data_IF_773867585656
#
_entry.id   IF_773867585656
#
_cell.length_a   1.000
_cell.length_b   1.000
_cell.length_c   1.000
_cell.angle_alpha   90.00
_cell.angle_beta   90.00
_cell.angle_gamma   90.00
#
_symmetry.space_group_name_H-M   'P 1'
#
loop_
_entity.id
_entity.type
_entity.pdbx_description
1 polymer ?
#
# COMPACT_ATOMS: atom_id res chain seq x y z
N UNK A 1 -1.18 -20.76 48.46
CA UNK A 1 -1.18 -19.37 48.16
C UNK A 1 -0.13 -19.81 46.47
N UNK A 2 -1.18 -19.77 45.40
CA UNK A 2 -0.73 -19.54 43.54
C UNK A 2 -1.77 -20.18 43.12
N UNK A 3 -2.61 -19.12 42.84
CA UNK A 3 -3.91 -19.55 41.42
C UNK A 3 -3.20 -20.13 39.70
N UNK A 4 -3.99 -20.65 39.33
CA UNK A 4 -3.60 -21.14 37.65
C UNK A 4 -3.39 -19.52 36.76
N UNK A 5 -2.65 -19.71 36.33
CA UNK A 5 -2.23 -18.77 35.16
C UNK A 5 -3.54 -19.22 33.56
N UNK A 6 -4.79 -18.61 33.18
CA UNK A 6 -5.04 -18.56 31.84
C UNK A 6 -3.75 -17.80 30.81
N UNK A 7 -3.92 -19.33 30.06
CA UNK A 7 -3.74 -19.05 28.65
C UNK A 7 -4.27 -18.60 27.61
N UNK A 8 -4.37 -17.65 26.77
CA UNK A 8 -4.84 -17.06 25.91
C UNK A 8 -5.39 -17.91 24.39
N UNK A 9 -6.60 -17.79 23.81
CA UNK A 9 -7.30 -18.49 22.58
C UNK A 9 -6.83 -17.80 21.45
N UNK A 10 -5.76 -17.46 20.97
CA UNK A 10 -5.53 -16.57 19.86
C UNK A 10 -4.10 -17.49 19.02
N UNK A 11 -3.94 -18.63 18.96
CA UNK A 11 -3.33 -19.37 17.76
C UNK A 11 -4.31 -20.63 17.15
N UNK A 12 -4.68 -20.13 15.59
CA UNK A 12 -5.41 -20.89 15.17
C UNK A 12 -4.51 -22.09 15.36
N UNK A 13 -4.68 -23.38 14.56
CA UNK A 13 -3.78 -24.89 14.40
C UNK A 13 -3.51 -24.68 13.36
N UNK A 14 -2.70 -25.20 12.48
CA UNK A 14 -2.38 -25.45 11.09
C UNK A 14 -2.97 -26.76 10.66
N UNK A 15 -4.14 -26.76 9.81
CA UNK A 15 -4.73 -28.23 9.94
C UNK A 15 -4.58 -29.20 9.11
N UNK A 16 -3.70 -29.08 8.03
CA UNK A 16 -2.79 -29.63 7.69
C UNK A 16 -1.62 -30.61 8.39
N UNK A 17 -1.15 -29.93 9.21
CA UNK A 17 -0.37 -30.68 10.44
C UNK A 17 -0.36 -31.50 11.35
N UNK A 18 -2.51 -31.33 11.76
CA UNK A 18 -3.01 -32.20 12.31
C UNK A 18 -3.42 -33.10 11.36
N UNK A 19 -3.62 -33.60 9.73
CA UNK A 19 -4.16 -34.47 9.21
C UNK A 19 -2.89 -35.48 9.12
N UNK A 20 -1.94 -34.51 8.40
CA UNK A 20 -0.66 -35.42 8.49
C UNK A 20 -0.26 -36.10 9.56
N UNK A 21 0.24 -35.87 10.66
CA UNK A 21 -0.34 -36.40 12.42
C UNK A 21 -0.79 -36.79 12.84
N UNK A 22 -2.09 -36.97 12.50
CA UNK A 22 -2.90 -37.98 12.70
C UNK A 22 -2.85 -39.51 11.58
N UNK A 23 -2.69 -39.06 10.27
CA UNK A 23 -2.56 -40.59 9.19
C UNK A 23 -1.44 -40.84 9.60
N UNK A 24 -0.41 -40.47 10.40
CA UNK A 24 1.16 -41.19 10.44
C UNK A 24 1.55 -41.88 11.73
N UNK A 25 0.00 -41.50 12.89
CA UNK A 25 -0.03 -42.10 14.17
C UNK A 25 -0.97 -43.33 14.43
N UNK A 26 -1.78 -43.22 13.38
CA UNK A 26 -2.84 -43.70 13.69
C UNK A 26 -3.15 -45.04 12.38
N UNK A 27 -2.71 -46.12 12.21
CA UNK A 27 -3.07 -46.94 10.94
C UNK A 27 -4.44 -48.08 10.85
N UNK A 28 -5.27 -47.86 11.58
CA UNK A 28 -6.29 -48.66 11.57
C UNK A 28 -7.46 -48.32 10.95
N UNK A 29 -8.22 -49.53 11.06
CA UNK A 29 -9.74 -49.10 10.52
C UNK A 29 -10.89 -48.58 10.89
N UNK A 30 -10.75 -48.27 12.22
CA UNK A 30 -11.14 -46.77 12.54
C UNK A 30 -10.84 -45.58 12.20
N UNK A 31 -9.71 -45.28 11.60
CA UNK A 31 -9.57 -44.20 11.41
C UNK A 31 -10.86 -44.26 10.11
N UNK A 32 -10.79 -44.76 8.80
CA UNK A 32 -11.41 -44.83 7.77
C UNK A 32 -13.33 -44.56 8.05
N UNK A 33 -13.52 -45.55 8.93
CA UNK A 33 -14.77 -44.96 9.42
C UNK A 33 -15.56 -43.35 10.01
N UNK A 34 -14.04 -43.13 10.60
CA UNK A 34 -14.48 -41.57 10.93
C UNK A 34 -14.22 -40.55 10.19
N UNK A 35 -13.27 -40.94 9.14
CA UNK A 35 -13.21 -39.97 7.40
C UNK A 35 -14.49 -40.32 7.07
N UNK A 36 -15.35 -41.25 6.93
CA UNK A 36 -16.62 -41.52 5.69
C UNK A 36 -17.47 -41.15 7.09
N UNK A 37 -18.16 -40.55 8.22
CA UNK A 37 -18.77 -40.43 9.20
C UNK A 37 -19.31 -38.93 8.38
N UNK A 38 -20.76 -38.67 8.92
CA UNK A 38 -21.38 -37.85 8.28
C UNK A 38 -21.13 -36.40 8.98
N UNK A 39 -20.96 -36.59 10.10
CA UNK A 39 -20.11 -35.14 10.90
C UNK A 39 -18.66 -34.96 9.82
N UNK A 40 -17.84 -35.55 9.91
CA UNK A 40 -16.94 -35.35 8.50
C UNK A 40 -17.03 -35.03 7.14
N UNK A 41 -18.17 -35.26 6.49
CA UNK A 41 -18.94 -34.86 5.41
C UNK A 41 -19.36 -33.51 5.73
N UNK A 42 -20.31 -33.17 6.74
CA UNK A 42 -20.86 -32.11 6.90
C UNK A 42 -19.24 -30.95 7.30
N UNK A 43 -18.50 -31.31 8.41
CA UNK A 43 -17.09 -30.36 8.16
C UNK A 43 -16.18 -29.90 6.77
N UNK A 44 -16.46 -31.51 5.90
CA UNK A 44 -15.76 -30.82 4.50
C UNK A 44 -16.46 -30.02 3.90
N UNK A 45 -18.13 -30.32 4.05
CA UNK A 45 -18.89 -29.48 2.95
C UNK A 45 -18.41 -27.84 3.29
N UNK A 46 -18.55 -27.32 4.63
CA UNK A 46 -18.29 -26.61 5.66
C UNK A 46 -17.08 -25.93 4.92
N UNK A 47 -16.11 -26.35 5.11
CA UNK A 47 -14.43 -26.16 4.78
C UNK A 47 -14.72 -25.65 3.24
N UNK A 48 -15.17 -26.63 2.41
CA UNK A 48 -15.12 -26.67 0.91
C UNK A 48 -16.05 -25.19 0.65
N UNK A 49 -16.86 -24.74 1.43
CA UNK A 49 -17.87 -23.52 1.05
C UNK A 49 -16.77 -22.23 1.45
N UNK A 50 -16.40 -22.58 2.31
CA UNK A 50 -15.35 -21.15 3.20
C UNK A 50 -14.51 -20.97 2.44
N UNK A 51 -13.83 -22.19 2.02
CA UNK A 51 -12.54 -21.91 0.57
C UNK A 51 -13.72 -20.78 -0.52
N UNK A 52 -14.73 -21.60 -1.20
CA UNK A 52 -15.46 -20.88 -1.96
C UNK A 52 -15.39 -19.45 -1.71
N UNK A 53 -15.94 -19.24 -0.78
CA UNK A 53 -16.47 -17.76 0.18
C UNK A 53 -14.58 -17.06 -0.16
N UNK A 54 -13.93 -17.38 0.56
CA UNK A 54 -12.59 -17.00 -0.24
C UNK A 54 -12.30 -16.91 -1.56
N UNK A 55 -12.47 -18.18 -2.28
CA UNK A 55 -12.22 -17.77 -3.78
C UNK A 55 -12.85 -16.39 -4.42
N UNK A 56 -14.02 -15.98 -4.03
CA UNK A 56 -14.73 -14.95 -4.10
C UNK A 56 -13.45 -13.23 -3.74
N UNK A 57 -12.80 -13.65 -2.65
CA UNK A 57 -12.30 -12.15 -2.24
C UNK A 57 -11.10 -12.06 -3.46
N UNK A 58 -10.60 -13.21 -4.18
CA UNK A 58 -9.79 -12.70 -4.94
C UNK A 58 -9.98 -12.67 -6.44
N UNK A 59 -11.03 -13.44 -6.77
CA UNK A 59 -12.04 -13.13 -7.82
C UNK A 59 -12.78 -11.35 -8.85
N UNK A 60 -12.59 -11.14 -7.03
CA UNK A 60 -13.14 -9.52 -7.30
C UNK A 60 -12.28 -8.69 -6.60
N UNK A 61 -11.03 -9.14 -5.99
CA UNK A 61 -10.36 -7.98 -5.34
C UNK A 61 -9.88 -6.84 -5.86
N UNK A 62 -10.25 -6.89 -7.66
CA UNK A 62 -9.59 -5.44 -7.92
C UNK A 62 -10.56 -4.22 -7.73
N UNK A 63 -12.22 -5.08 -7.16
CA UNK A 63 -13.11 -3.91 -6.75
C UNK A 63 -12.95 -2.76 -5.90
N UNK A 64 -12.54 -3.52 -4.88
CA UNK A 64 -11.88 -2.39 -3.19
C UNK A 64 -11.30 -0.75 -4.06
N UNK A 65 -9.98 -1.59 -5.14
CA UNK A 65 -9.24 -0.12 -5.50
C UNK A 65 -9.59 0.49 -6.66
N UNK A 66 -10.64 -0.20 -7.66
CA UNK A 66 -11.63 0.33 -8.43
C UNK A 66 -12.68 1.37 -7.79
N UNK A 67 -13.14 0.84 -6.55
CA UNK A 67 -14.12 2.12 -6.21
C UNK A 67 -13.39 3.18 -5.33
N UNK A 68 -12.56 2.99 -4.75
CA UNK A 68 -11.64 3.72 -3.91
C UNK A 68 -11.02 4.59 -4.88
N UNK A 69 -10.41 4.31 -6.27
CA UNK A 69 -9.89 4.97 -7.34
C UNK A 69 -10.74 6.13 -8.00
N UNK A 70 -11.93 5.55 -8.01
CA UNK A 70 -13.50 5.97 -8.04
C UNK A 70 -13.76 7.24 -7.30
N UNK A 71 -13.79 7.08 -5.78
CA UNK A 71 -13.64 8.50 -5.39
C UNK A 71 -13.17 9.60 -5.34
N UNK A 72 -11.48 8.97 -5.48
CA UNK A 72 -10.35 9.80 -5.59
C UNK A 72 -10.68 10.75 -6.70
N UNK A 73 -11.27 10.11 -7.81
CA UNK A 73 -11.27 10.51 -9.58
C UNK A 73 -12.43 11.31 -9.22
N UNK A 74 -13.09 11.72 -8.59
CA UNK A 74 -14.86 12.02 -8.52
C UNK A 74 -14.42 13.28 -7.07
N UNK A 75 -13.32 13.03 -6.55
CA UNK A 75 -13.23 13.54 -5.55
C UNK A 75 -14.04 13.58 -4.22
N UNK A 76 -14.40 12.96 -4.23
CA UNK A 76 -15.62 12.52 -2.73
C UNK A 76 -15.24 13.31 -2.14
N UNK A 77 -14.34 13.08 -1.37
CA UNK A 77 -13.48 13.05 -0.13
C UNK A 77 -13.55 14.99 -0.07
N UNK A 78 -12.81 15.59 -1.07
CA UNK A 78 -12.79 16.91 -0.97
C UNK A 78 -14.01 17.85 -0.69
N UNK A 79 -14.96 16.79 -1.52
CA UNK A 79 -15.57 17.48 -1.90
C UNK A 79 -16.67 17.53 -0.78
N UNK A 80 -17.03 17.01 0.41
CA UNK A 80 -17.39 16.44 1.30
C UNK A 80 -16.93 17.56 2.35
N UNK A 81 -15.73 17.12 2.24
CA UNK A 81 -14.34 17.91 3.69
C UNK A 81 -14.63 19.56 3.51
N UNK A 82 -14.69 19.94 2.10
CA UNK A 82 -14.98 21.52 1.84
C UNK A 82 -16.63 21.85 2.08
N UNK A 83 -17.25 20.97 2.65
CA UNK A 83 -18.60 21.20 3.18
C UNK A 83 -18.80 21.12 4.12
N UNK A 84 -17.70 21.28 4.89
CA UNK A 84 -17.79 21.24 6.42
C UNK A 84 -17.93 19.58 7.19
N UNK A 85 -17.39 18.65 6.24
CA UNK A 85 -17.13 17.46 6.79
C UNK A 85 -18.43 16.31 6.70
N UNK A 86 -19.55 17.09 6.18
CA UNK A 86 -20.79 15.95 6.43
C UNK A 86 -21.89 16.62 5.07
N UNK A 87 -22.28 15.62 4.20
CA UNK A 87 -23.26 16.04 2.66
C UNK A 87 -24.51 15.08 2.70
N UNK A 88 -25.33 15.06 2.14
CA UNK A 88 -26.17 15.04 1.60
C UNK A 88 -26.07 14.24 0.37
N UNK A 89 -26.78 13.13 0.17
CA UNK A 89 -26.40 12.47 -1.31
C UNK A 89 -27.18 13.61 -2.24
N UNK A 90 -28.04 14.14 -2.18
CA UNK A 90 -28.62 15.24 -3.23
C UNK A 90 -27.55 16.27 -3.62
N UNK A 91 -27.27 16.79 -2.61
CA UNK A 91 -26.37 17.69 -2.16
C UNK A 91 -24.71 17.39 -2.81
N UNK A 92 -24.43 16.42 -2.89
CA UNK A 92 -23.26 15.44 -3.12
C UNK A 92 -23.72 15.28 -4.66
N UNK A 93 -24.82 14.84 -5.30
CA UNK A 93 -24.78 14.26 -6.42
C UNK A 93 -24.75 15.39 -7.03
N UNK A 94 -25.50 16.19 -6.93
CA UNK A 94 -25.36 18.36 -7.59
C UNK A 94 -23.51 18.69 -7.26
N UNK A 95 -22.75 18.77 -6.48
CA UNK A 95 -21.45 19.07 -6.55
C UNK A 95 -20.90 18.59 -7.76
N UNK A 96 -21.08 17.15 -7.27
CA UNK A 96 -19.77 16.35 -8.47
C UNK A 96 -20.70 15.83 -9.61
N UNK A 97 -21.43 16.56 -10.25
CA UNK A 97 -22.28 16.29 -11.61
C UNK A 97 -22.53 14.98 -12.08
N UNK A 98 -23.22 13.95 -10.38
CA UNK A 98 -22.86 12.82 -11.08
C UNK A 98 -24.32 11.97 -10.85
N UNK A 99 -24.53 10.96 -11.14
CA UNK A 99 -26.03 10.63 -11.30
C UNK A 99 -26.19 9.82 -10.00
N UNK A 100 -27.20 10.41 -9.17
CA UNK A 100 -27.87 10.11 -7.85
C UNK A 100 -27.89 8.46 -7.53
N UNK A 101 -28.49 8.32 -8.42
CA UNK A 101 -28.71 6.00 -8.20
C UNK A 101 -27.41 5.68 -8.16
N UNK A 102 -26.18 6.17 -9.19
CA UNK A 102 -25.09 5.24 -9.44
C UNK A 102 -23.97 6.16 -8.21
N UNK A 103 -24.31 7.49 -8.02
CA UNK A 103 -23.44 7.81 -6.56
C UNK A 103 -24.05 6.98 -5.46
N UNK A 104 -24.89 6.61 -4.76
CA UNK A 104 -25.53 5.99 -3.67
C UNK A 104 -25.15 4.17 -3.75
N UNK A 105 -24.86 3.63 -5.08
CA UNK A 105 -24.21 2.67 -4.83
C UNK A 105 -22.71 2.77 -4.43
N UNK A 106 -21.80 3.68 -4.91
CA UNK A 106 -20.59 3.62 -4.95
C UNK A 106 -20.57 4.23 -3.35
N UNK A 107 -21.32 5.24 -2.43
CA UNK A 107 -21.24 5.69 -1.53
C UNK A 107 -21.87 4.19 -0.34
N UNK A 108 -22.83 3.57 -1.22
CA UNK A 108 -23.20 2.70 0.20
C UNK A 108 -22.05 1.49 -0.03
N UNK A 109 -21.01 1.19 -0.67
CA UNK A 109 -19.98 0.04 -0.68
C UNK A 109 -18.74 0.97 -0.32
N UNK A 110 -18.46 2.02 -0.02
CA UNK A 110 -17.75 2.76 0.81
C UNK A 110 -17.92 2.87 2.28
N UNK A 111 -19.34 2.82 2.59
CA UNK A 111 -19.47 2.80 3.78
C UNK A 111 -19.69 1.70 4.44
N UNK A 112 -19.89 0.43 3.59
CA UNK A 112 -19.70 -0.41 3.84
C UNK A 112 -18.61 -0.89 4.63
N UNK A 113 -17.47 -0.60 3.62
CA UNK A 113 -15.44 -0.24 3.76
C UNK A 113 -15.36 0.37 5.11
N UNK A 114 -16.22 1.17 5.33
CA UNK A 114 -15.95 2.22 6.12
C UNK A 114 -14.82 3.34 6.03
N UNK A 115 -15.19 3.52 4.86
CA UNK A 115 -14.42 4.42 4.21
C UNK A 115 -15.07 5.62 4.43
N UNK A 116 -16.32 5.98 4.22
CA UNK A 116 -17.11 7.23 4.87
C UNK A 116 -18.08 6.12 6.16
N UNK A 117 -18.65 7.52 6.95
CA UNK A 117 -20.17 6.94 7.44
C UNK A 117 -21.32 7.42 6.84
N UNK A 118 -22.51 6.66 7.04
CA UNK A 118 -23.74 7.51 6.73
C UNK A 118 -24.62 7.78 8.17
N UNK A 119 -24.66 8.57 8.66
CA UNK A 119 -25.83 8.89 9.58
C UNK A 119 -27.12 8.97 8.77
N UNK A 120 -28.23 9.13 9.44
CA UNK A 120 -29.87 9.01 9.31
C UNK A 120 -30.06 9.91 7.94
N UNK A 121 -29.39 11.12 7.44
CA UNK A 121 -29.26 11.86 5.94
C UNK A 121 -28.05 12.14 5.22
N UNK A 122 -26.83 12.03 5.83
CA UNK A 122 -25.60 12.47 5.21
C UNK A 122 -24.65 11.82 5.35
N UNK A 123 -23.35 11.42 4.05
CA UNK A 123 -22.31 11.04 4.17
C UNK A 123 -21.25 11.84 5.24
N UNK A 124 -20.45 10.98 6.08
CA UNK A 124 -19.63 11.84 6.71
C UNK A 124 -18.14 11.49 6.33
N UNK A 125 -16.74 12.05 6.75
CA UNK A 125 -15.67 11.86 6.64
C UNK A 125 -15.63 10.74 7.93
N UNK A 126 -14.79 9.82 7.36
CA UNK A 126 -13.84 9.30 8.82
C UNK A 126 -12.38 9.39 8.26
N UNK A 127 -11.41 8.95 9.63
CA UNK A 127 -9.95 8.71 9.36
C UNK A 127 -9.45 8.27 7.86
N UNK A 128 -10.44 6.85 7.52
CA UNK A 128 -9.93 6.14 6.22
C UNK A 128 -10.25 7.11 4.64
N UNK A 129 -10.91 7.90 4.98
CA UNK A 129 -11.54 8.95 3.51
C UNK A 129 -10.82 10.33 3.50
N UNK A 130 -10.30 10.62 5.07
CA UNK A 130 -9.20 11.74 5.06
C UNK A 130 -7.97 11.62 4.04
N UNK A 131 -7.67 10.16 4.55
CA UNK A 131 -6.52 9.99 3.36
C UNK A 131 -6.83 9.71 1.66
N UNK A 132 -7.98 9.86 1.31
CA UNK A 132 -7.87 9.88 0.12
C UNK A 132 -8.40 11.72 -0.66
N UNK A 133 -8.28 12.85 0.44
CA UNK A 133 -8.07 14.33 -0.17
C UNK A 133 -6.88 14.47 -0.53
N UNK A 134 -6.73 14.76 -2.05
CA UNK A 134 -5.67 15.34 -2.72
C UNK A 134 -4.81 16.53 -2.30
N UNK A 135 -4.22 16.19 -2.20
CA UNK A 135 -2.74 17.38 -1.84
C UNK A 135 -2.94 17.48 -0.11
N UNK A 136 -3.55 16.90 0.56
CA UNK A 136 -3.57 16.46 2.30
C UNK A 136 -2.03 15.98 2.75
N UNK A 137 -1.26 16.67 3.37
CA UNK A 137 -0.12 16.34 3.96
C UNK A 137 0.31 14.59 3.68
N UNK A 138 -0.87 14.09 4.73
CA UNK A 138 -1.04 12.69 4.87
C UNK A 138 -1.66 11.54 3.82
N UNK A 139 -2.21 12.64 2.84
CA UNK A 139 -3.04 11.67 1.53
C UNK A 139 -2.05 10.53 1.12
N UNK A 140 -2.73 9.70 0.85
CA UNK A 140 -3.18 8.37 0.11
C UNK A 140 -3.52 8.16 -1.10
N UNK A 141 -4.06 9.02 -1.83
CA UNK A 141 -4.22 9.61 -3.00
C UNK A 141 -3.74 8.92 -3.97
N UNK A 142 -2.88 9.84 -4.16
CA UNK A 142 -1.78 10.06 -5.07
C UNK A 142 -1.16 8.74 -5.29
N UNK A 143 -0.66 7.77 -4.03
CA UNK A 143 -0.34 6.04 -3.98
C UNK A 143 -1.54 5.10 -5.01
N UNK A 144 -2.91 5.72 -4.55
CA UNK A 144 -3.57 4.50 -5.03
C UNK A 144 -4.15 5.20 -6.60
N UNK A 145 -4.03 6.16 -7.04
CA UNK A 145 -4.10 6.83 -8.40
C UNK A 145 -2.46 5.98 -9.26
N UNK A 146 -1.36 5.97 -8.86
CA UNK A 146 -0.31 5.17 -9.51
C UNK A 146 -0.67 3.49 -9.76
N UNK A 147 -0.72 3.11 -8.44
CA UNK A 147 -1.10 1.78 -8.42
C UNK A 147 -2.52 1.39 -9.04
N UNK A 148 -2.89 2.22 -9.35
CA UNK A 148 -4.28 1.72 -10.21
C UNK A 148 -4.43 2.42 -11.58
N UNK A 149 -3.25 2.38 -12.07
CA UNK A 149 -2.67 2.68 -13.59
C UNK A 149 -2.39 1.81 -14.16
N UNK A 150 -2.99 1.31 -15.60
CA UNK A 150 -2.95 0.58 -16.83
C UNK A 150 -1.38 0.41 -16.76
N UNK A 151 -0.79 1.34 -16.60
CA UNK A 151 1.11 0.91 -16.60
C UNK A 151 1.69 0.08 -15.58
N UNK A 152 0.90 0.62 -13.87
CA UNK A 152 1.19 -0.54 -13.54
C UNK A 152 0.66 -1.77 -12.57
N UNK A 153 -0.37 -2.36 -13.36
CA UNK A 153 -1.48 -2.72 -13.42
C UNK A 153 -1.24 -4.15 -14.58
N UNK A 154 -0.68 -3.51 -15.61
CA UNK A 154 -0.32 -4.69 -16.59
C UNK A 154 0.65 -5.91 -16.13
N UNK A 155 1.80 -5.37 -15.75
CA UNK A 155 2.93 -6.29 -15.51
C UNK A 155 2.36 -7.13 -14.31
N UNK A 156 1.15 -7.21 -13.69
CA UNK A 156 0.64 -8.66 -12.72
C UNK A 156 -0.37 -9.84 -13.85
N UNK A 157 -0.44 -9.04 -14.81
CA UNK A 157 -1.06 -10.17 -15.79
C UNK A 157 0.14 -11.12 -16.19
N UNK A 158 1.34 -10.43 -16.26
CA UNK A 158 2.81 -11.26 -16.48
C UNK A 158 2.91 -12.50 -15.83
N UNK A 159 2.68 -12.08 -14.73
CA UNK A 159 2.96 -13.28 -13.33
C UNK A 159 3.28 -14.49 -13.48
N UNK A 160 2.48 -15.25 -14.17
CA UNK A 160 2.43 -16.68 -14.45
C UNK A 160 3.91 -17.10 -15.80
N UNK A 161 4.21 -15.91 -16.74
CA UNK A 161 4.87 -16.05 -17.74
C UNK A 161 5.51 -15.84 -16.70
N UNK A 162 6.47 -15.10 -16.06
CA UNK A 162 7.61 -14.45 -15.47
C UNK A 162 7.80 -15.72 -14.42
N UNK A 163 7.03 -16.32 -13.53
CA UNK A 163 7.02 -17.69 -12.62
C UNK A 163 7.78 -18.88 -13.30
N UNK A 164 8.24 -18.87 -14.98
CA UNK A 164 8.68 -19.96 -15.66
C UNK A 164 10.04 -19.21 -16.29
N UNK A 165 10.20 -17.92 -16.23
CA UNK A 165 11.43 -17.38 -16.40
C UNK A 165 12.33 -17.36 -15.42
N UNK A 166 13.67 -17.14 -15.56
CA UNK A 166 14.78 -16.90 -14.87
C UNK A 166 15.07 -15.44 -14.56
N UNK A 167 15.27 -15.18 -15.40
CA UNK A 167 15.53 -13.62 -15.69
C UNK A 167 14.74 -12.38 -16.51
N UNK A 168 14.89 -11.48 -16.07
CA UNK A 168 13.91 -10.07 -16.93
C UNK A 168 12.68 -9.82 -15.64
N UNK A 169 12.42 -8.12 -16.42
CA UNK A 169 11.28 -7.79 -15.72
C UNK A 169 10.00 -7.41 -16.56
N UNK A 170 9.21 -8.20 -15.19
CA UNK A 170 7.59 -8.05 -16.05
C UNK A 170 7.08 -6.65 -16.26
N UNK A 171 7.89 -5.60 -15.76
CA UNK A 171 7.32 -4.27 -16.67
C UNK A 171 8.03 -4.04 -18.29
N UNK A 172 9.42 -4.24 -18.05
CA UNK A 172 10.13 -4.41 -18.99
C UNK A 172 9.04 -5.07 -20.51
N UNK A 173 8.84 -6.50 -19.79
CA UNK A 173 7.83 -7.69 -20.91
C UNK A 173 6.82 -6.87 -21.29
N UNK A 174 5.94 -6.33 -20.54
CA UNK A 174 4.98 -5.52 -20.97
C UNK A 174 5.26 -4.39 -21.98
N UNK A 175 6.32 -3.16 -21.19
CA UNK A 175 6.48 -2.10 -21.73
C UNK A 175 7.46 -1.94 -23.00
N UNK A 176 8.15 -2.88 -22.84
CA UNK A 176 9.19 -2.88 -24.01
C UNK A 176 10.59 -1.95 -23.01
N UNK A 177 10.49 -1.51 -22.07
CA UNK A 177 11.74 -0.69 -21.28
C UNK A 177 11.09 -1.05 -19.52
N UNK A 178 12.28 -0.28 -18.76
CA UNK A 178 11.84 -0.52 -17.88
C UNK A 178 11.31 0.97 -17.16
N UNK A 179 10.75 0.75 -15.50
CA UNK A 179 10.39 1.63 -15.45
C UNK A 179 10.82 3.11 -15.49
N UNK A 180 12.26 3.43 -15.38
CA UNK A 180 12.93 4.59 -15.61
C UNK A 180 12.36 5.27 -16.62
N UNK A 181 13.13 4.08 -17.82
CA UNK A 181 12.96 4.69 -19.55
C UNK A 181 11.57 4.57 -19.66
N UNK A 182 10.85 4.11 -19.41
CA UNK A 182 9.25 4.59 -19.19
C UNK A 182 9.19 5.87 -18.63
N UNK A 183 9.26 6.29 -17.39
CA UNK A 183 8.90 7.94 -16.66
C UNK A 183 9.76 8.66 -17.46
N UNK A 184 10.35 8.29 -18.38
CA UNK A 184 11.83 9.84 -18.96
C UNK A 184 10.79 9.59 -20.39
N UNK A 185 10.16 9.02 -21.18
CA UNK A 185 9.16 8.83 -22.17
C UNK A 185 7.63 9.45 -21.70
N UNK A 186 7.36 9.32 -20.54
CA UNK A 186 5.73 9.69 -20.18
C UNK A 186 5.71 11.01 -18.86
N UNK A 187 6.09 11.99 -19.02
CA UNK A 187 5.92 13.12 -17.89
C UNK A 187 5.12 13.00 -16.88
N UNK A 188 3.36 12.27 -17.67
CA UNK A 188 2.43 12.39 -16.73
C UNK A 188 2.89 11.18 -16.34
N UNK A 189 3.35 10.17 -16.30
CA UNK A 189 3.43 8.81 -15.27
C UNK A 189 4.59 8.59 -14.59
N UNK A 190 5.81 9.97 -15.31
CA UNK A 190 6.63 9.40 -14.39
C UNK A 190 5.97 10.75 -12.97
N UNK A 191 5.38 11.86 -13.18
CA UNK A 191 4.72 12.65 -11.85
C UNK A 191 3.91 12.05 -11.07
N UNK A 192 3.35 10.65 -11.76
CA UNK A 192 2.25 10.13 -11.06
C UNK A 192 3.32 9.08 -9.89
N UNK A 193 4.55 8.87 -10.50
CA UNK A 193 5.61 8.30 -9.61
C UNK A 193 6.07 8.77 -8.68
N UNK A 194 6.66 10.17 -9.06
CA UNK A 194 6.94 10.97 -7.93
C UNK A 194 6.00 11.57 -6.85
N UNK A 195 4.59 11.87 -6.95
CA UNK A 195 3.80 12.08 -6.34
C UNK A 195 3.34 10.67 -5.48
N UNK A 196 3.46 9.34 -6.10
CA UNK A 196 2.60 8.29 -5.46
C UNK A 196 4.30 7.92 -4.34
N UNK A 197 5.40 8.24 -4.80
CA UNK A 197 6.81 7.50 -4.40
C UNK A 197 6.71 9.06 -3.22
N UNK A 198 6.38 10.14 -3.01
CA UNK A 198 6.13 11.07 -2.05
C UNK A 198 5.75 10.91 -1.21
N UNK A 199 4.33 10.20 -1.14
CA UNK A 199 3.07 9.69 -0.41
C UNK A 199 3.66 8.65 0.63
N UNK A 200 4.53 7.93 0.40
CA UNK A 200 5.31 6.30 0.53
C UNK A 200 6.06 6.82 1.54
N UNK A 201 7.03 8.01 1.06
CA UNK A 201 7.90 8.64 2.07
C UNK A 201 7.63 9.19 2.93
N UNK A 202 6.11 10.28 2.96
CA UNK A 202 6.10 10.36 4.41
C UNK A 202 5.56 10.14 5.17
N UNK A 203 4.90 8.74 4.85
CA UNK A 203 4.40 8.02 6.02
C UNK A 203 5.44 7.58 6.44
N UNK A 204 6.19 6.38 5.56
CA UNK A 204 7.32 5.63 6.35
C UNK A 204 7.95 6.70 7.21
N UNK A 205 8.48 7.61 6.88
CA UNK A 205 9.27 8.81 7.46
C UNK A 205 9.06 9.12 8.98
N UNK A 206 7.31 9.64 8.77
CA UNK A 206 6.65 9.84 10.36
C UNK A 206 6.78 8.46 10.62
N UNK A 207 6.54 7.30 10.31
CA UNK A 207 6.78 6.08 11.12
C UNK A 207 7.53 5.97 12.03
N UNK A 208 9.07 5.97 10.99
CA UNK A 208 10.27 5.90 11.69
C UNK A 208 10.58 6.91 13.08
N UNK A 209 10.20 7.79 13.09
CA UNK A 209 10.28 9.15 13.53
C UNK A 209 9.66 8.78 15.09
N UNK A 210 8.13 8.57 14.67
CA UNK A 210 7.69 8.02 16.32
C UNK A 210 8.27 6.38 16.63
N UNK A 211 8.51 5.57 15.84
CA UNK A 211 9.00 4.55 16.42
C UNK A 211 10.18 4.08 16.57
N UNK A 212 11.20 4.90 15.87
CA UNK A 212 12.41 4.12 15.84
C UNK A 212 13.41 5.76 16.30
N UNK A 213 13.30 6.36 17.01
CA UNK A 213 14.02 7.76 16.95
C UNK A 213 15.80 7.69 17.89
N UNK A 214 15.34 7.05 18.03
CA UNK A 214 16.82 6.36 18.59
C UNK A 214 18.12 5.58 17.44
N UNK A 215 17.54 5.46 16.88
CA UNK A 215 18.45 4.85 15.40
C UNK A 215 19.28 6.13 14.50
N UNK A 216 18.94 7.11 15.00
CA UNK A 216 19.58 8.66 14.31
C UNK A 216 20.12 9.28 15.68
N UNK A 217 20.42 8.47 16.85
CA UNK A 217 21.26 9.07 17.95
C UNK A 217 22.45 8.94 17.40
N UNK A 218 23.63 9.99 17.87
CA UNK A 218 25.30 10.22 17.11
C UNK A 218 25.32 10.55 15.52
N UNK A 219 24.05 10.50 15.25
CA UNK A 219 24.33 10.69 13.56
C UNK A 219 24.13 12.05 12.78
N UNK A 220 25.31 12.63 12.70
CA UNK A 220 25.46 14.09 12.63
C UNK A 220 25.65 14.35 10.70
N UNK A 221 25.40 13.44 10.54
CA UNK A 221 25.45 13.58 8.71
C UNK A 221 24.59 12.36 8.11
N UNK A 222 23.55 12.66 7.48
CA UNK A 222 22.65 11.39 6.78
C UNK A 222 22.26 11.52 5.60
N UNK A 223 22.51 10.94 4.36
CA UNK A 223 22.53 10.52 2.94
C UNK A 223 21.13 10.04 2.43
N UNK A 224 20.53 10.62 2.24
CA UNK A 224 19.02 9.93 1.52
C UNK A 224 19.60 9.54 0.24
N UNK A 225 19.60 8.29 0.10
CA UNK A 225 20.03 7.40 -1.64
C UNK A 225 18.62 7.37 -2.52
N UNK A 226 18.33 8.39 -3.41
CA UNK A 226 17.15 7.78 -4.00
C UNK A 226 15.75 8.36 -3.66
N UNK A 227 16.25 9.97 -2.78
CA UNK A 227 15.69 10.42 -1.99
C UNK A 227 14.72 11.29 -2.54
N UNK A 228 14.69 11.60 -4.58
CA UNK A 228 13.79 11.51 -4.76
C UNK A 228 13.57 13.35 -4.65
N UNK A 229 12.36 13.72 -4.41
CA UNK A 229 12.07 15.11 -4.16
C UNK A 229 12.57 15.53 -2.78
N UNK A 230 13.26 14.76 -1.97
CA UNK A 230 13.71 14.83 -0.48
C UNK A 230 12.63 14.57 0.46
N UNK A 231 11.55 14.24 -0.09
CA UNK A 231 10.66 14.26 1.15
C UNK A 231 10.66 13.32 2.43
N UNK A 232 11.60 12.39 2.67
CA UNK A 232 11.57 11.82 3.18
C UNK A 232 12.69 12.46 4.51
N UNK A 233 13.81 13.28 3.44
CA UNK A 233 14.84 13.30 4.63
C UNK A 233 14.60 14.92 4.98
N UNK A 234 13.41 15.50 4.67
CA UNK A 234 12.79 16.85 5.02
C UNK A 234 11.90 16.28 6.22
N UNK A 235 11.11 15.52 6.30
CA UNK A 235 10.47 14.58 7.77
C UNK A 235 11.60 14.94 8.55
N UNK A 236 12.78 13.76 8.21
CA UNK A 236 13.75 13.27 9.08
C UNK A 236 14.65 14.20 9.62
N UNK A 237 14.80 15.81 8.72
CA UNK A 237 16.09 16.71 9.35
C UNK A 237 15.15 17.57 10.36
N UNK A 238 13.69 17.84 9.92
CA UNK A 238 12.88 18.48 11.00
C UNK A 238 12.48 17.97 12.47
N UNK A 239 12.33 16.84 12.41
CA UNK A 239 12.56 15.50 13.70
C UNK A 239 14.00 16.22 14.54
N UNK A 240 15.23 15.61 13.76
CA UNK A 240 16.42 15.19 14.06
C UNK A 240 17.00 16.80 13.51
N UNK A 241 16.91 17.85 14.18
CA UNK A 241 17.74 19.41 13.48
C UNK A 241 19.23 19.47 13.90
N UNK A 242 19.63 18.36 14.45
CA UNK A 242 21.41 18.50 14.24
C UNK A 242 21.51 17.33 13.27
N UNK A 243 21.18 16.54 12.53
CA UNK A 243 21.47 15.90 11.41
C UNK A 243 21.56 17.13 10.44
N UNK A 244 22.83 17.33 9.60
CA UNK A 244 22.80 17.45 8.21
C UNK A 244 22.29 16.24 7.45
N UNK A 245 21.26 16.69 6.56
CA UNK A 245 20.95 15.94 5.21
C UNK A 245 21.42 16.00 4.12
N UNK A 246 21.64 14.92 3.10
CA UNK A 246 22.10 15.09 1.82
C UNK A 246 21.28 14.49 0.76
N UNK A 247 20.36 15.24 -0.01
CA UNK A 247 19.24 14.28 -0.60
C UNK A 247 20.18 13.77 -1.91
N UNK A 248 20.26 12.56 -2.12
CA UNK A 248 20.87 12.27 -3.26
C UNK A 248 20.12 11.51 -4.53
N UNK A 249 20.05 12.10 -5.51
CA UNK A 249 19.35 11.34 -6.43
C UNK A 249 19.83 11.71 -7.84
N UNK A 250 19.40 11.40 -9.25
CA UNK A 250 19.67 11.96 -10.56
C UNK A 250 19.61 13.31 -11.14
N UNK A 251 20.54 13.73 -11.55
CA UNK A 251 20.39 15.04 -12.10
C UNK A 251 19.53 15.80 -12.50
N UNK A 252 18.46 15.02 -13.35
CA UNK A 252 16.87 15.75 -13.57
C UNK A 252 15.99 15.74 -12.19
N UNK A 253 16.00 15.02 -11.43
CA UNK A 253 15.03 14.34 -10.05
C UNK A 253 15.48 15.52 -9.20
N UNK A 254 17.00 16.07 -9.16
CA UNK A 254 17.04 16.67 -7.82
C UNK A 254 17.16 18.26 -8.51
N UNK A 255 17.23 18.78 -9.77
CA UNK A 255 16.95 20.10 -10.44
C UNK A 255 15.72 20.28 -9.86
N UNK A 256 14.73 19.80 -9.86
CA UNK A 256 13.06 19.85 -9.15
C UNK A 256 12.82 19.76 -8.29
N UNK A 257 13.90 19.22 -6.77
CA UNK A 257 13.61 19.10 -5.39
C UNK A 257 13.32 20.54 -5.20
N UNK A 258 12.12 21.02 -4.35
CA UNK A 258 11.94 21.83 -3.39
C UNK A 258 13.25 22.27 -2.28
N UNK A 259 14.13 23.41 -1.97
CA UNK A 259 15.01 23.40 -1.08
C UNK A 259 14.26 23.49 0.08
N UNK A 260 15.13 23.35 0.36
CA UNK A 260 14.99 22.58 2.56
C UNK A 260 16.03 23.36 3.13
N UNK A 261 16.16 23.56 4.43
CA UNK A 261 16.83 24.32 5.57
C UNK A 261 17.64 23.36 5.89
N UNK A 262 18.84 22.89 6.00
CA UNK A 262 19.62 21.47 6.61
C UNK A 262 19.42 20.64 5.54
N UNK A 263 18.69 20.33 4.59
CA UNK A 263 18.85 19.62 3.39
C UNK A 263 20.39 20.07 2.04
N UNK A 264 21.04 19.50 1.49
CA UNK A 264 21.98 19.48 0.50
C UNK A 264 21.47 18.74 -0.32
N UNK A 265 21.26 19.22 -1.55
CA UNK A 265 20.92 18.37 -2.70
C UNK A 265 22.01 17.81 -3.64
N UNK A 266 22.58 16.73 -3.80
CA UNK A 266 23.36 16.58 -4.04
C UNK A 266 23.06 15.40 -5.79
N UNK A 267 23.52 16.03 -6.98
CA UNK A 267 23.06 15.04 -8.46
C UNK A 267 24.40 14.12 -8.22
N UNK A 268 23.99 12.52 -8.77
CA UNK A 268 24.89 11.86 -9.15
C UNK A 268 24.39 10.44 -9.49
N UNK A 269 24.95 9.19 -9.49
CA UNK A 269 24.80 7.75 -10.08
C UNK A 269 25.23 7.44 -8.58
N UNK A 270 23.66 6.37 -8.01
CA UNK A 270 24.43 5.76 -6.95
C UNK A 270 25.29 4.58 -6.90
N UNK A 271 24.96 4.05 -8.26
CA UNK A 271 26.03 2.67 -9.27
C UNK A 271 27.05 2.89 -9.19
N UNK A 272 27.95 4.61 -9.26
CA UNK A 272 29.71 5.15 -9.18
C UNK A 272 29.44 5.50 -7.59
N UNK A 273 29.38 6.14 -7.05
CA UNK A 273 29.08 6.68 -6.27
C UNK A 273 28.26 7.86 -4.68
N UNK A 274 28.29 7.41 -3.91
CA UNK A 274 27.51 7.67 -2.93
C UNK A 274 28.18 8.52 -2.37
N UNK A 275 27.48 10.49 -1.97
CA UNK A 275 28.02 11.11 -0.65
C UNK A 275 28.46 10.39 0.58
N UNK A 276 29.63 10.95 0.77
CA UNK A 276 30.02 10.29 1.87
C UNK A 276 29.30 10.90 2.98
N UNK A 277 28.66 10.31 4.08
CA UNK A 277 28.13 10.73 5.53
C UNK A 277 27.83 9.88 6.56
N UNK A 278 27.44 10.35 7.72
CA UNK A 278 27.63 8.48 9.19
C UNK A 278 26.88 7.83 8.51
N UNK A 279 25.84 7.96 7.95
CA UNK A 279 24.78 7.01 7.74
C UNK A 279 23.89 7.41 6.20
N UNK A 280 23.75 6.59 6.04
CA UNK A 280 22.65 5.95 4.26
C UNK A 280 21.66 5.68 5.14
N UNK A 281 20.39 6.63 4.17
CA UNK A 281 18.58 6.08 4.38
C UNK A 281 18.69 5.58 3.22
N UNK A 282 18.19 4.58 3.08
CA UNK A 282 17.51 3.85 2.08
C UNK A 282 15.75 3.04 1.67
N UNK A 283 15.12 3.65 1.05
CA UNK A 283 13.77 3.26 1.20
C UNK A 283 13.07 2.01 0.54
N UNK A 284 13.30 1.03 1.21
CA UNK A 284 13.16 -0.34 0.29
C UNK A 284 11.87 -0.72 -0.63
N UNK A 285 10.92 0.30 -0.60
CA UNK A 285 9.99 -0.34 -1.27
C UNK A 285 10.04 -0.27 -2.97
N UNK A 286 11.25 0.63 -3.44
CA UNK A 286 11.87 0.13 -4.57
C UNK A 286 12.26 -0.86 -4.97
N UNK A 287 13.33 -1.52 -3.87
CA UNK A 287 14.14 -2.76 -3.92
C UNK A 287 12.93 -3.76 -3.91
N UNK A 288 12.06 -4.29 -3.18
CA UNK A 288 11.30 -5.53 -3.05
C UNK A 288 9.78 -5.43 -4.18
N UNK A 289 9.57 -4.24 -4.81
CA UNK A 289 8.92 -4.48 -5.51
C UNK A 289 9.80 -4.54 -7.33
N UNK A 290 11.28 -3.80 -7.41
CA UNK A 290 11.98 -4.32 -8.62
C UNK A 290 12.53 -5.85 -8.47
N UNK A 291 12.66 -6.22 -7.41
CA UNK A 291 12.77 -8.00 -7.35
C UNK A 291 11.52 -8.53 -8.08
N UNK A 292 10.10 -8.19 -7.83
CA UNK A 292 8.69 -9.01 -8.68
C UNK A 292 8.97 -8.33 -9.94
N UNK A 293 9.05 -7.10 -10.06
CA UNK A 293 9.57 -6.21 -11.76
C UNK A 293 10.86 -6.48 -12.11
N UNK A 294 11.59 -7.25 -11.86
CA UNK A 294 13.28 -7.55 -12.71
C UNK A 294 13.55 -8.92 -12.09
#
# INVERSE_FOLDING_TARGET
>A
MLGPLAIDSTSRPPSLVMESLYTSLFPSSSSTKLLQSPKMAELKASITADAKLEMWSYALGFTPMAIVKCAIDLQIADVIDSHGGSMTLPSLSAALGCSQPVLRRIMRYLVHRRIFTHTASSYSQTPLSRLLIRGAADSMAALVLLESTPTMLAPWQRLSLRARQADGSPFEDEHGRDLWGHCDANPEHSKLLDDGMSCIAAASSAAVVEQCPEVFDGISSLVDVGGGDGTALRILVKAFPWIRGINFDLPHVVGVAPPCDGVEPVAGDMFVAVPKADAAFLMVFFLLRSYFLH
#
